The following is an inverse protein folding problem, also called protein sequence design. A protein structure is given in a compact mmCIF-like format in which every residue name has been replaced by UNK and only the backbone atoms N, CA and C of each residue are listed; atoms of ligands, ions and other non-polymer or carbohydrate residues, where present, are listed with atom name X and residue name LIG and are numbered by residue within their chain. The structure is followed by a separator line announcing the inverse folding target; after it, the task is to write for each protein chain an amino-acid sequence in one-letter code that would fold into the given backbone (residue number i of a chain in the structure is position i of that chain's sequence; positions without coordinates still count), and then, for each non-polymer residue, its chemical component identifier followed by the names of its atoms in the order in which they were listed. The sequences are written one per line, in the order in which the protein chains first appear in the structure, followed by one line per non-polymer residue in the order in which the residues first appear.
data_IF_908372485088
#
_entry.id   IF_908372485088
#
_cell.length_a   1.000
_cell.length_b   1.000
_cell.length_c   1.000
_cell.angle_alpha   90.00
_cell.angle_beta   90.00
_cell.angle_gamma   90.00
#
_symmetry.space_group_name_H-M   'P 1'
#
loop_
_entity.id
_entity.type
_entity.pdbx_description
1 polymer ?
#
# COMPACT_ATOMS: atom_id res chain seq x y z
N UNK A 1 7.83 5.40 -5.22
CA UNK A 1 6.95 7.07 -4.52
C UNK A 1 5.46 6.55 -5.35
N UNK A 2 4.39 6.26 -4.86
CA UNK A 2 3.14 5.43 -5.17
C UNK A 2 1.75 7.16 -4.07
N UNK A 3 1.38 7.71 -5.12
CA UNK A 3 0.81 8.59 -4.53
C UNK A 3 -0.55 7.99 -4.75
N UNK A 4 -1.72 7.75 -4.26
CA UNK A 4 -3.11 7.33 -4.30
C UNK A 4 -3.31 8.81 -3.93
N UNK A 5 -3.85 9.66 -5.03
CA UNK A 5 -4.91 10.26 -5.38
C UNK A 5 -6.18 10.19 -6.42
N UNK A 6 -7.24 9.66 -5.75
CA UNK A 6 -8.24 9.57 -6.19
C UNK A 6 -8.83 11.07 -6.78
N UNK A 7 -8.16 11.05 -8.27
CA UNK A 7 -9.28 11.62 -9.51
C UNK A 7 -10.36 11.82 -9.62
N UNK A 8 -11.29 12.29 -8.90
CA UNK A 8 -12.38 12.55 -9.56
C UNK A 8 -12.97 14.03 -10.26
N UNK A 9 -12.64 13.65 -11.40
CA UNK A 9 -13.11 14.77 -12.43
C UNK A 9 -13.83 13.97 -13.91
N UNK A 10 -15.09 14.36 -13.75
CA UNK A 10 -15.42 13.59 -15.19
C UNK A 10 -15.58 14.82 -16.31
N UNK A 11 -15.54 14.96 -16.89
CA UNK A 11 -16.05 15.36 -18.59
C UNK A 11 -16.43 16.95 -18.67
N UNK A 12 -15.78 17.37 -19.51
CA UNK A 12 -16.39 18.97 -20.19
C UNK A 12 -15.97 19.09 -21.37
N UNK A 13 -16.05 18.38 -22.12
CA UNK A 13 -16.70 19.00 -23.65
C UNK A 13 -16.56 20.03 -23.71
N UNK A 14 -16.09 21.15 -24.60
CA UNK A 14 -16.49 22.55 -24.91
C UNK A 14 -17.96 22.68 -25.25
N UNK A 15 -18.27 24.22 -24.82
CA UNK A 15 -19.15 24.72 -25.74
C UNK A 15 -18.94 26.24 -24.79
N UNK A 16 -19.37 26.90 -25.56
CA UNK A 16 -19.66 28.70 -25.72
C UNK A 16 -20.29 28.63 -24.51
N UNK A 17 -20.90 29.38 -23.51
CA UNK A 17 -21.39 30.49 -23.77
C UNK A 17 -21.33 32.00 -22.48
N UNK A 18 -21.44 32.96 -23.43
CA UNK A 18 -21.05 34.80 -22.62
C UNK A 18 -22.58 34.22 -21.74
N UNK A 19 -22.27 35.16 -20.54
CA UNK A 19 -23.26 35.69 -19.44
C UNK A 19 -23.82 34.57 -18.22
N UNK A 20 -23.61 34.44 -17.20
CA UNK A 20 -24.73 34.51 -15.98
C UNK A 20 -23.86 34.90 -15.16
N UNK A 21 -24.03 36.20 -13.98
CA UNK A 21 -24.83 36.36 -12.63
C UNK A 21 -23.21 36.11 -12.14
N UNK A 22 -23.20 36.99 -11.16
CA UNK A 22 -22.54 36.85 -9.79
C UNK A 22 -23.59 35.98 -8.66
N UNK A 23 -22.47 35.02 -8.62
CA UNK A 23 -23.47 34.26 -7.33
C UNK A 23 -21.71 33.52 -6.78
N UNK A 24 -21.56 33.62 -5.43
CA UNK A 24 -20.74 32.96 -3.96
C UNK A 24 -19.06 32.97 -4.25
N UNK A 25 -18.69 34.34 -3.66
CA UNK A 25 -17.02 33.89 -3.46
C UNK A 25 -17.25 32.26 -2.62
N UNK A 26 -16.60 31.18 -3.41
CA UNK A 26 -16.13 30.27 -2.69
C UNK A 26 -15.12 30.62 -1.45
N UNK A 27 -15.69 30.41 -0.05
CA UNK A 27 -15.04 30.32 1.03
C UNK A 27 -14.01 29.81 0.70
N UNK A 28 -12.61 30.53 0.89
CA UNK A 28 -11.26 29.23 0.86
C UNK A 28 -10.92 28.06 1.68
N UNK A 29 -11.55 26.85 1.27
CA UNK A 29 -11.47 25.75 1.59
C UNK A 29 -9.99 25.96 2.44
N UNK A 30 -10.26 26.10 4.14
CA UNK A 30 -9.32 26.01 5.14
C UNK A 30 -8.91 24.56 5.13
N UNK A 31 -7.55 24.41 4.77
CA UNK A 31 -6.93 23.11 4.50
C UNK A 31 -6.58 22.76 6.18
N UNK A 32 -7.31 21.43 6.39
CA UNK A 32 -7.34 20.92 7.61
C UNK A 32 -6.25 21.09 8.08
N UNK A 33 -5.50 21.20 8.75
CA UNK A 33 -4.42 21.23 9.28
C UNK A 33 -3.91 20.88 10.93
N UNK A 34 -3.14 19.72 10.74
CA UNK A 34 -2.77 18.59 11.81
C UNK A 34 -2.39 19.73 13.07
N UNK A 35 -2.60 19.27 14.32
CA UNK A 35 -1.73 19.75 15.34
C UNK A 35 -0.49 18.85 15.30
N UNK A 36 0.46 19.33 16.29
CA UNK A 36 1.87 19.18 16.52
C UNK A 36 1.80 17.21 16.75
N UNK A 37 0.85 16.70 17.67
CA UNK A 37 0.79 15.97 18.03
C UNK A 37 0.71 14.49 16.88
N UNK A 38 -0.79 15.27 16.59
CA UNK A 38 -1.40 14.80 14.78
C UNK A 38 -0.22 14.49 13.85
N UNK A 39 0.72 15.66 13.68
CA UNK A 39 1.53 15.64 12.83
C UNK A 39 2.86 14.52 12.93
N UNK A 40 3.38 14.08 14.12
CA UNK A 40 4.11 13.72 14.77
C UNK A 40 3.90 11.86 14.66
N UNK A 41 2.38 11.80 14.75
CA UNK A 41 2.06 10.29 14.80
C UNK A 41 1.93 10.21 12.63
N UNK A 42 1.47 10.73 12.24
CA UNK A 42 1.53 10.91 10.92
C UNK A 42 2.79 10.55 10.41
N UNK A 43 4.14 11.24 10.69
CA UNK A 43 5.76 11.07 10.43
C UNK A 43 5.77 9.46 10.86
N UNK A 44 5.48 9.24 12.19
CA UNK A 44 5.78 7.85 12.56
C UNK A 44 5.03 6.66 11.50
N UNK A 45 3.91 6.87 11.20
CA UNK A 45 2.89 6.24 10.37
C UNK A 45 3.48 5.93 9.14
N UNK A 46 4.30 7.17 8.12
CA UNK A 46 5.06 7.43 7.13
C UNK A 46 5.73 6.57 7.46
N UNK A 47 7.12 6.52 8.62
CA UNK A 47 7.97 5.62 8.41
C UNK A 47 8.04 4.16 8.70
N UNK A 48 6.80 3.70 9.29
CA UNK A 48 6.89 2.40 9.29
C UNK A 48 6.37 2.12 7.90
N UNK A 49 5.43 2.41 6.91
CA UNK A 49 5.05 2.08 5.97
C UNK A 49 6.30 1.95 5.07
N UNK A 50 7.38 2.86 5.14
CA UNK A 50 8.16 2.65 4.83
C UNK A 50 9.17 1.23 4.88
N UNK A 51 9.30 1.23 6.06
CA UNK A 51 9.66 -0.57 6.77
C UNK A 51 8.80 -1.38 6.11
N UNK A 52 7.41 -1.41 6.27
CA UNK A 52 7.03 -2.17 5.76
C UNK A 52 7.35 -2.62 4.13
N UNK A 53 7.28 -1.59 3.63
CA UNK A 53 7.43 -1.62 2.00
C UNK A 53 8.77 -2.60 1.90
N UNK A 54 9.68 -2.22 2.57
CA UNK A 54 11.16 -2.93 2.34
C UNK A 54 10.90 -4.16 2.81
N UNK A 55 10.23 -4.66 3.86
CA UNK A 55 9.90 -5.55 4.67
C UNK A 55 9.46 -6.46 3.41
N UNK A 56 8.58 -6.21 2.90
CA UNK A 56 7.45 -6.84 1.85
C UNK A 56 8.67 -6.92 0.41
N UNK A 57 9.00 -6.35 -0.27
CA UNK A 57 10.43 -6.27 -0.87
C UNK A 57 11.35 -7.90 -0.75
N UNK A 58 11.83 -7.50 0.29
CA UNK A 58 12.51 -8.34 0.96
C UNK A 58 11.91 -10.28 1.09
N UNK A 59 10.94 -9.59 1.89
CA UNK A 59 9.61 -11.20 1.52
C UNK A 59 10.20 -11.75 -0.05
N UNK A 60 9.41 -10.98 -1.03
CA UNK A 60 9.59 -11.46 -2.22
C UNK A 60 11.06 -11.64 -2.26
N UNK A 61 12.05 -11.25 -2.91
CA UNK A 61 13.08 -11.31 -3.12
C UNK A 61 13.76 -13.08 -2.47
N UNK A 62 13.28 -13.11 -0.80
CA UNK A 62 13.70 -14.28 -0.44
C UNK A 62 12.95 -15.60 -0.98
N UNK A 63 11.34 -14.91 -1.31
CA UNK A 63 10.98 -16.61 -1.76
C UNK A 63 11.08 -16.59 -3.50
N UNK A 64 11.60 -15.83 -4.19
CA UNK A 64 12.26 -15.71 -5.35
C UNK A 64 13.66 -16.77 -5.52
N UNK A 65 14.35 -16.06 -4.48
CA UNK A 65 15.51 -16.89 -3.94
C UNK A 65 15.52 -18.51 -3.91
N UNK A 66 14.82 -18.88 -2.84
CA UNK A 66 14.12 -19.88 -2.17
C UNK A 66 13.87 -20.64 -3.89
N UNK A 67 12.80 -20.17 -4.60
CA UNK A 67 12.20 -20.73 -6.00
C UNK A 67 13.52 -20.98 -6.82
N UNK A 68 14.53 -20.18 -7.13
CA UNK A 68 15.73 -20.44 -8.15
C UNK A 68 16.54 -21.66 -7.25
N UNK A 69 16.61 -22.08 -6.26
CA UNK A 69 17.17 -22.84 -4.94
C UNK A 69 16.40 -24.38 -5.43
N UNK A 70 15.04 -23.85 -5.45
CA UNK A 70 14.06 -25.23 -5.91
C UNK A 70 14.10 -25.60 -7.18
N UNK A 71 14.32 -24.62 -8.66
CA UNK A 71 14.51 -25.07 -9.98
C UNK A 71 16.17 -25.79 -9.91
N UNK A 72 17.32 -25.19 -9.48
CA UNK A 72 18.09 -26.00 -9.67
C UNK A 72 18.29 -27.11 -9.05
N UNK A 73 17.54 -28.01 -7.85
CA UNK A 73 17.50 -29.08 -6.88
C UNK A 73 16.56 -30.19 -7.81
N UNK A 74 15.54 -29.03 -8.33
CA UNK A 74 14.85 -30.25 -9.84
C UNK A 74 15.71 -30.76 -10.98
N UNK A 75 16.44 -29.63 -11.46
CA UNK A 75 16.89 -30.06 -12.52
C UNK A 75 18.85 -30.95 -12.00
N UNK A 76 19.18 -30.69 -10.74
CA UNK A 76 20.21 -31.76 -10.27
C UNK A 76 19.81 -33.00 -9.97
N UNK A 77 18.33 -33.32 -9.65
CA UNK A 77 18.36 -34.29 -8.68
C UNK A 77 17.06 -35.19 -9.63
N UNK A 78 17.04 -36.59 -9.81
CA UNK A 78 15.58 -37.38 -10.01
C UNK A 78 15.32 -37.67 -8.45
N UNK A 79 14.78 -35.70 -7.67
CA UNK A 79 13.91 -35.81 -6.82
C UNK A 79 12.57 -36.57 -6.72
N UNK A 80 11.65 -37.07 -6.43
CA UNK A 80 10.28 -37.76 -5.70
C UNK A 80 9.35 -36.39 -6.51
N UNK A 81 8.91 -36.60 -7.07
CA UNK A 81 7.87 -35.17 -7.08
C UNK A 81 7.29 -35.11 -6.25
N UNK A 82 6.71 -35.68 -5.07
CA UNK A 82 6.55 -35.59 -3.65
C UNK A 82 7.16 -35.11 -2.69
N UNK A 83 8.42 -34.93 -2.92
CA UNK A 83 9.10 -34.13 -2.41
C UNK A 83 9.40 -32.87 -2.76
N UNK A 84 9.54 -32.70 -4.02
CA UNK A 84 9.13 -31.48 -5.20
C UNK A 84 8.03 -30.75 -4.83
N UNK A 85 6.30 -31.48 -5.01
CA UNK A 85 5.89 -30.73 -4.34
C UNK A 85 5.85 -30.28 -2.81
N UNK A 86 5.78 -31.31 -1.88
CA UNK A 86 5.92 -30.65 -0.23
C UNK A 86 7.02 -29.43 0.09
N UNK A 87 8.32 -28.98 -0.89
CA UNK A 87 9.01 -28.28 -1.08
C UNK A 87 8.30 -27.14 -0.96
N UNK A 88 7.45 -26.95 -2.75
CA UNK A 88 7.35 -25.70 -3.14
C UNK A 88 5.83 -25.23 -2.25
N UNK A 89 4.95 -26.37 -1.21
CA UNK A 89 4.17 -25.25 -0.68
C UNK A 89 4.72 -25.17 0.46
N UNK A 90 5.99 -25.31 1.11
CA UNK A 90 6.45 -24.77 1.92
C UNK A 90 6.65 -22.77 1.71
N UNK A 91 7.79 -22.98 0.35
CA UNK A 91 8.20 -22.04 0.36
C UNK A 91 7.10 -20.99 -0.03
N UNK A 92 5.86 -21.47 -0.60
CA UNK A 92 4.72 -20.62 -0.82
C UNK A 92 3.49 -20.50 0.48
N UNK A 93 3.93 -21.36 1.37
CA UNK A 93 2.96 -21.16 2.80
C UNK A 93 3.51 -20.16 3.72
N UNK A 94 5.23 -19.96 3.35
CA UNK A 94 6.18 -19.28 4.28
C UNK A 94 6.09 -17.93 3.83
N UNK A 95 6.26 -17.68 2.23
CA UNK A 95 5.87 -16.23 1.95
C UNK A 95 4.47 -15.59 2.23
N UNK A 96 3.45 -16.43 1.94
CA UNK A 96 1.74 -16.10 2.23
C UNK A 96 1.62 -15.54 3.58
N UNK A 97 2.38 -16.39 4.68
CA UNK A 97 2.15 -15.91 5.72
C UNK A 97 2.79 -14.75 5.56
N UNK A 98 4.34 -14.48 5.55
CA UNK A 98 4.63 -13.33 6.09
C UNK A 98 4.18 -11.88 5.25
N UNK A 99 3.54 -12.39 3.83
CA UNK A 99 2.43 -11.07 3.66
C UNK A 99 1.12 -10.98 4.37
N UNK A 100 0.50 -11.93 4.54
CA UNK A 100 -0.38 -12.03 5.22
C UNK A 100 -0.19 -11.21 6.69
N UNK A 101 0.58 -11.26 7.40
CA UNK A 101 0.73 -10.42 8.74
C UNK A 101 1.36 -9.00 8.36
N UNK A 102 2.34 -8.94 7.08
CA UNK A 102 2.77 -7.12 6.70
C UNK A 102 1.35 -6.44 6.20
N UNK A 103 0.65 -7.11 5.96
CA UNK A 103 -0.54 -6.95 5.46
C UNK A 103 -1.70 -6.01 6.30
N UNK A 104 -1.52 -7.21 7.46
CA UNK A 104 -2.53 -6.66 8.58
C UNK A 104 -2.10 -5.37 9.56
N UNK A 105 -0.76 -5.64 9.51
CA UNK A 105 0.34 -4.22 10.31
C UNK A 105 -0.09 -3.04 9.27
N UNK A 106 0.02 -2.94 7.83
CA UNK A 106 -0.64 -1.78 7.25
C UNK A 106 -2.16 -1.68 7.22
N UNK A 107 -3.15 -2.47 7.47
CA UNK A 107 -4.60 -2.71 7.33
C UNK A 107 -4.76 -1.02 8.68
N UNK A 108 -3.81 -2.11 10.02
CA UNK A 108 -3.76 -1.09 11.04
C UNK A 108 -3.58 0.01 10.99
N UNK A 109 -2.59 0.47 10.53
CA UNK A 109 -1.56 1.96 10.43
C UNK A 109 -2.73 2.25 9.08
N UNK A 110 -3.23 2.03 8.21
CA UNK A 110 -3.58 2.94 7.41
C UNK A 110 -5.39 3.02 8.14
N UNK A 111 -6.13 2.59 9.22
CA UNK A 111 -7.16 2.53 10.05
C UNK A 111 -6.22 3.95 10.69
N UNK A 112 -6.06 4.29 11.57
CA UNK A 112 -5.18 5.20 12.49
C UNK A 112 -4.80 5.79 11.35
N UNK A 113 -4.50 6.07 10.52
CA UNK A 113 -4.27 7.14 9.58
C UNK A 113 -5.53 7.71 8.90
N UNK A 114 -6.69 6.89 9.00
CA UNK A 114 -7.99 7.23 8.53
C UNK A 114 -8.62 8.31 9.40
N UNK A 115 -8.66 7.53 11.02
CA UNK A 115 -9.07 8.26 11.85
C UNK A 115 -8.23 9.71 12.50
N UNK A 116 -7.44 9.72 12.05
CA UNK A 116 -6.63 10.91 12.63
C UNK A 116 -6.77 11.75 11.13
N UNK A 117 -7.25 11.62 9.96
CA UNK A 117 -8.01 12.27 9.07
C UNK A 117 -8.69 12.79 9.37
N UNK A 118 -10.25 11.97 10.45
CA UNK A 118 -11.53 11.97 10.44
C UNK A 118 -11.14 13.51 11.27
N UNK A 119 -10.49 13.59 12.85
CA UNK A 119 -9.98 14.15 13.75
C UNK A 119 -9.53 15.30 13.24
N UNK A 120 -9.16 15.56 12.12
CA UNK A 120 -8.44 16.64 11.75
C UNK A 120 -9.49 17.78 10.78
N UNK A 121 -10.37 16.85 10.15
CA UNK A 121 -11.61 17.34 9.16
C UNK A 121 -13.04 17.72 10.00
N UNK A 122 -13.20 17.53 11.32
CA UNK A 122 -14.28 17.60 11.97
C UNK A 122 -13.60 18.76 12.84
#
# INVERSE_FOLDING_TARGET
MLVYSYCAIQDYQGRDLTSVTTQTMDRPRRIPTPNHEQLELLMQLRLRAIELSFLRDMALRGAAHHMGYFEALMHANESSDILVLLTLELIIANLLHRLINLWAEEQADAEIERELWHQVTE
#
